data_IF_444002239295
#
_entry.id   IF_444002239295
#
_cell.length_a   1.000
_cell.length_b   1.000
_cell.length_c   1.000
_cell.angle_alpha   90.00
_cell.angle_beta   90.00
_cell.angle_gamma   90.00
#
_symmetry.space_group_name_H-M   'P 1'
#
loop_
_entity.id
_entity.type
_entity.pdbx_description
1 polymer ?
#
# COMPACT_ATOMS: atom_id res chain seq x y z
N UNK A 1 11.20 -7.87 14.79
CA UNK A 1 9.95 -7.06 14.20
C UNK A 1 9.64 -8.32 12.94
N UNK A 2 8.37 -7.64 12.66
CA UNK A 2 7.75 -8.31 11.73
C UNK A 2 7.67 -8.06 10.28
N UNK A 3 7.54 -8.63 8.97
CA UNK A 3 8.14 -7.97 7.72
C UNK A 3 6.90 -7.14 7.80
N UNK A 4 5.83 -6.93 8.34
CA UNK A 4 5.46 -5.33 7.79
C UNK A 4 5.59 -4.24 8.96
N UNK A 5 6.40 -4.73 10.18
CA UNK A 5 7.11 -3.72 10.68
C UNK A 5 8.48 -3.22 9.64
N UNK A 6 9.43 -3.62 9.20
CA UNK A 6 9.98 -3.84 8.51
C UNK A 6 9.79 -2.31 6.93
N UNK A 7 8.46 -3.01 6.32
CA UNK A 7 8.01 -2.51 5.22
C UNK A 7 7.50 -1.21 5.87
N UNK A 8 6.76 -0.46 6.85
CA UNK A 8 6.25 0.35 7.13
C UNK A 8 7.81 0.75 7.52
N UNK A 9 8.50 1.23 7.77
CA UNK A 9 10.08 1.69 8.36
C UNK A 9 10.70 2.48 6.95
N UNK A 10 10.30 1.37 5.96
CA UNK A 10 10.97 1.57 4.79
C UNK A 10 9.97 2.72 4.00
N UNK A 11 8.90 2.36 4.63
CA UNK A 11 7.85 3.27 3.71
C UNK A 11 7.83 4.80 4.39
N UNK A 12 8.51 4.67 5.54
CA UNK A 12 8.42 6.26 6.34
C UNK A 12 9.86 7.12 5.83
N UNK A 13 10.59 5.73 5.52
CA UNK A 13 11.82 6.86 4.93
C UNK A 13 11.92 7.23 4.00
N UNK A 14 10.66 6.45 2.90
CA UNK A 14 10.69 7.19 1.47
C UNK A 14 9.89 8.20 1.80
N UNK A 15 9.08 8.37 2.15
CA UNK A 15 8.23 9.40 2.47
C UNK A 15 8.64 10.89 3.45
N UNK A 16 9.96 10.49 4.37
CA UNK A 16 10.75 11.70 4.51
C UNK A 16 11.81 11.98 3.23
N UNK A 17 11.92 11.13 2.57
CA UNK A 17 13.07 11.24 1.45
C UNK A 17 12.03 12.34 0.20
N UNK A 18 10.75 12.14 -0.40
CA UNK A 18 10.16 12.82 -0.93
C UNK A 18 9.44 14.23 -0.76
N UNK A 19 9.44 14.20 0.91
CA UNK A 19 8.79 15.28 1.65
C UNK A 19 9.95 16.92 1.39
N UNK A 20 11.14 15.91 1.54
CA UNK A 20 12.46 17.00 1.34
C UNK A 20 13.04 17.16 0.03
N UNK A 21 12.61 16.32 -0.93
CA UNK A 21 12.73 16.70 -2.57
C UNK A 21 11.32 17.45 -2.91
N UNK A 22 10.19 17.42 -2.80
CA UNK A 22 9.19 18.80 -2.79
C UNK A 22 9.14 19.74 -2.58
N UNK A 23 10.40 19.83 -1.47
CA UNK A 23 10.33 21.30 -0.48
C UNK A 23 11.49 21.52 -1.49
N UNK A 24 12.48 21.19 -1.83
CA UNK A 24 13.43 21.37 -3.05
C UNK A 24 13.29 21.94 -4.31
N UNK A 25 11.73 21.83 -4.82
CA UNK A 25 11.15 21.51 -6.07
C UNK A 25 11.82 20.30 -6.80
N UNK A 26 12.29 19.39 -6.38
CA UNK A 26 13.07 18.29 -7.13
C UNK A 26 11.94 17.57 -7.55
N UNK A 27 10.67 17.99 -8.41
CA UNK A 27 9.09 17.31 -8.11
C UNK A 27 9.55 15.49 -8.79
N UNK A 28 10.01 15.52 -9.96
CA UNK A 28 10.52 14.25 -10.54
C UNK A 28 10.80 13.17 -9.79
N UNK A 29 12.05 13.43 -8.69
CA UNK A 29 12.60 12.72 -7.96
C UNK A 29 11.88 12.57 -6.57
N UNK A 30 10.91 13.27 -6.16
CA UNK A 30 9.61 13.41 -4.70
C UNK A 30 8.40 11.96 -5.47
N UNK A 31 8.12 12.76 -6.62
CA UNK A 31 7.05 11.48 -7.03
C UNK A 31 7.72 10.28 -7.01
N UNK A 32 8.83 10.09 -7.62
CA UNK A 32 9.58 8.30 -7.23
C UNK A 32 9.72 7.88 -6.04
N UNK A 33 10.00 8.88 -4.79
CA UNK A 33 9.71 8.56 -3.77
C UNK A 33 8.56 8.32 -3.39
N UNK A 34 7.42 8.48 -3.20
CA UNK A 34 5.90 9.10 -2.94
C UNK A 34 5.63 7.88 -3.14
N UNK A 35 5.72 7.42 -4.60
CA UNK A 35 5.36 6.22 -5.25
C UNK A 35 6.26 5.41 -4.23
N UNK A 36 6.95 4.93 -4.42
CA UNK A 36 7.76 3.77 -3.57
C UNK A 36 7.43 3.64 -2.08
N UNK A 37 7.05 4.90 -1.08
CA UNK A 37 6.89 4.98 0.04
C UNK A 37 5.38 4.08 0.30
N UNK A 38 4.20 4.45 -1.00
CA UNK A 38 3.29 3.76 -1.55
C UNK A 38 3.24 2.39 -1.61
N UNK A 39 4.19 1.83 -2.31
CA UNK A 39 4.62 0.38 -2.54
C UNK A 39 4.79 -0.52 -1.06
N UNK A 40 5.94 0.18 -0.30
CA UNK A 40 5.99 -0.52 0.91
C UNK A 40 5.14 -0.90 1.56
N UNK A 41 4.27 0.14 1.79
CA UNK A 41 3.41 0.35 2.69
C UNK A 41 2.04 -0.30 2.13
N UNK A 42 1.79 -0.67 1.08
CA UNK A 42 0.88 -1.72 0.23
C UNK A 42 0.97 -3.05 0.76
N UNK A 43 2.35 -3.26 0.48
CA UNK A 43 3.32 -4.83 0.52
C UNK A 43 3.01 -5.09 2.33
N UNK A 44 3.09 -3.88 2.63
CA UNK A 44 3.07 -4.19 4.11
C UNK A 44 1.44 -4.69 4.80
N UNK A 45 0.71 -3.72 4.38
CA UNK A 45 -1.11 -4.54 4.53
C UNK A 45 -1.03 -6.02 4.10
N UNK A 46 -0.05 -6.14 2.56
CA UNK A 46 -0.41 -7.43 2.40
C UNK A 46 0.06 -8.92 3.16
N UNK A 47 0.94 -8.12 3.86
CA UNK A 47 1.84 -9.14 4.82
C UNK A 47 1.26 -9.56 6.37
N UNK A 48 0.27 -8.63 6.20
CA UNK A 48 -0.70 -8.91 7.56
C UNK A 48 -1.99 -9.87 6.70
N UNK A 49 -2.03 -10.59 5.59
CA UNK A 49 -2.65 -11.39 5.25
C UNK A 49 -2.09 -12.17 4.99
N UNK A 50 -0.53 -12.57 5.02
CA UNK A 50 -0.02 -13.46 4.75
C UNK A 50 0.33 -13.68 3.10
N UNK A 51 -0.14 -12.44 2.22
CA UNK A 51 0.57 -12.36 1.16
C UNK A 51 1.26 -11.61 0.74
N UNK A 52 2.36 -12.41 -0.56
CA UNK A 52 3.76 -11.82 -0.66
C UNK A 52 3.76 -11.78 -2.29
N UNK A 53 3.52 -10.58 -2.83
CA UNK A 53 3.40 -10.35 -4.59
C UNK A 53 5.15 -10.65 -5.06
N UNK A 54 5.34 -11.59 -5.84
CA UNK A 54 6.87 -10.69 -6.26
C UNK A 54 7.14 -9.57 -7.21
N UNK A 55 5.89 -9.11 -7.93
CA UNK A 55 5.89 -8.34 -8.81
C UNK A 55 4.94 -6.87 -8.53
N UNK A 56 5.61 -5.78 -9.01
CA UNK A 56 4.77 -4.43 -8.62
C UNK A 56 3.39 -4.51 -9.24
N UNK A 57 3.37 -5.44 -10.71
CA UNK A 57 1.44 -5.67 -10.72
C UNK A 57 0.75 -6.00 -10.16
N UNK A 58 1.25 -7.17 -9.27
CA UNK A 58 1.05 -8.10 -8.14
C UNK A 58 0.55 -7.83 -6.98
N UNK A 59 1.31 -6.73 -6.67
CA UNK A 59 1.13 -6.07 -5.38
C UNK A 59 -0.43 -5.01 -5.33
N UNK A 60 -0.26 -4.37 -6.77
CA UNK A 60 -1.63 -3.66 -6.66
C UNK A 60 -3.04 -4.11 -7.07
N UNK A 61 -2.27 -5.24 -7.76
CA UNK A 61 -4.01 -6.34 -7.99
C UNK A 61 -4.38 -6.93 -6.83
N UNK A 62 -3.48 -7.69 -6.00
CA UNK A 62 -3.40 -7.88 -4.18
C UNK A 62 -4.23 -7.51 -3.89
N UNK A 63 -3.83 -5.62 -3.68
CA UNK A 63 -3.98 -4.60 -2.50
C UNK A 63 -5.60 -4.36 -3.04
N UNK A 64 -5.69 -4.28 -4.23
CA UNK A 64 -7.63 -4.32 -4.96
C UNK A 64 -7.99 -5.27 -4.48
N UNK A 65 -7.57 -6.69 -4.67
CA UNK A 65 -8.34 -7.70 -4.24
C UNK A 65 -9.12 -7.63 -2.40
N UNK A 66 -8.26 -7.46 -2.14
CA UNK A 66 -8.52 -8.11 -0.83
C UNK A 66 -8.01 -6.98 0.38
N UNK A 67 -8.19 -5.65 -0.10
CA UNK A 67 -8.42 -4.20 0.59
C UNK A 67 -9.72 -3.44 0.32
N UNK A 68 -9.63 -3.34 -1.24
CA UNK A 68 -10.67 -3.28 -1.93
C UNK A 68 -11.98 -3.57 -2.43
N UNK A 69 -12.11 -4.64 -2.94
CA UNK A 69 -13.23 -5.26 -3.62
C UNK A 69 -13.80 -6.57 -2.18
N UNK A 70 -12.94 -6.82 -1.62
CA UNK A 70 -13.35 -7.53 -0.29
C UNK A 70 -14.22 -6.97 0.23
N UNK A 71 -13.50 -5.51 0.84
CA UNK A 71 -14.83 -4.51 1.51
C UNK A 71 -16.18 -4.16 1.15
N UNK A 72 -15.71 -4.26 -0.11
CA UNK A 72 -17.09 -4.07 -1.33
C UNK A 72 -17.68 -5.18 -1.09
N UNK A 73 -17.68 -6.16 -1.39
CA UNK A 73 -18.17 -7.47 -1.00
C UNK A 73 -19.14 -7.71 0.52
N UNK A 74 -17.87 -7.74 1.17
CA UNK A 74 -19.22 -8.05 2.77
C UNK A 74 -19.83 -6.99 3.07
N UNK A 75 -20.10 -5.18 2.48
CA UNK A 75 -20.85 -4.32 2.87
C UNK A 75 -22.46 -4.96 1.79
N UNK A 76 -22.02 -5.43 0.35
CA UNK A 76 -23.22 -5.64 -0.29
C UNK A 76 -23.89 -7.71 0.64
N UNK A 77 -23.24 -8.14 0.63
CA UNK A 77 -23.71 -9.39 1.75
C UNK A 77 -24.67 -9.09 2.80
N UNK A 78 -24.35 -7.50 3.62
CA UNK A 78 -25.13 -7.54 5.09
C UNK A 78 -26.19 -7.11 4.62
N UNK A 79 -26.49 -5.97 3.71
CA UNK A 79 -27.68 -5.31 2.81
C UNK A 79 -28.81 -6.61 2.44
N UNK A 80 -28.39 -7.65 1.77
CA UNK A 80 -29.18 -8.58 0.78
C UNK A 80 -29.41 -9.76 2.20
N UNK A 81 -29.02 -9.43 3.38
CA UNK A 81 -29.52 -10.56 4.35
C UNK A 81 -30.82 -9.76 5.20
N UNK A 82 -31.09 -8.65 5.13
CA UNK A 82 -32.07 -7.98 5.68
C UNK A 82 -33.31 -7.90 4.73
N UNK A 83 -33.21 -8.41 4.28
CA UNK A 83 -34.71 -8.90 2.93
C UNK A 83 -34.87 -9.84 2.83
#
# INVERSE_FOLDING_TARGET
MDEAGLLIKEAESKLISATFLFEKSMYSDAISRAYYSMHYSARALLSTRNIFPKTHKGVIAQLGLEFVKESHNRTFKYERRLT
#
